data_IF_034733237679
#
_entry.id   IF_034733237679
#
_cell.length_a   1.000
_cell.length_b   1.000
_cell.length_c   1.000
_cell.angle_alpha   90.00
_cell.angle_beta   90.00
_cell.angle_gamma   90.00
#
_symmetry.space_group_name_H-M   'P 1'
#
loop_
_entity.id
_entity.type
_entity.pdbx_description
1 polymer ?
#
# COMPACT_ATOMS: atom_id res chain seq x y z
N UNK A 1 4.33 -20.86 27.36
CA UNK A 1 2.89 -20.22 26.45
C UNK A 1 2.39 -21.33 24.81
N UNK A 2 2.95 -21.43 24.42
CA UNK A 2 2.64 -22.64 23.10
C UNK A 2 1.69 -23.78 23.19
N UNK A 3 1.48 -24.16 24.51
CA UNK A 3 0.79 -25.46 25.19
C UNK A 3 -0.27 -25.53 24.47
N UNK A 4 -1.28 -23.80 24.81
CA UNK A 4 -2.74 -23.71 25.39
C UNK A 4 -3.56 -23.84 23.78
N UNK A 5 -2.83 -23.41 22.82
CA UNK A 5 -3.78 -23.41 21.34
C UNK A 5 -3.36 -24.50 20.31
N UNK A 6 -2.23 -25.85 20.87
CA UNK A 6 -2.07 -27.11 19.98
C UNK A 6 -3.09 -27.91 20.11
N UNK A 7 -4.02 -27.81 21.42
CA UNK A 7 -5.18 -28.42 21.51
C UNK A 7 -6.44 -28.25 21.03
N UNK A 8 -6.61 -27.15 19.95
CA UNK A 8 -8.27 -27.22 19.24
C UNK A 8 -7.31 -27.28 18.15
N UNK A 9 -8.25 -27.87 17.15
CA UNK A 9 -8.69 -28.09 15.50
C UNK A 9 -8.15 -27.92 14.70
N UNK A 10 -8.08 -26.64 14.62
CA UNK A 10 -7.36 -25.16 13.96
C UNK A 10 -6.56 -24.81 14.73
N UNK A 11 -5.68 -25.32 15.35
CA UNK A 11 -4.71 -24.36 16.54
C UNK A 11 -3.39 -23.89 15.68
N UNK A 12 -3.19 -24.75 14.59
CA UNK A 12 -1.95 -24.50 13.61
C UNK A 12 -2.68 -22.77 12.89
N UNK A 13 -4.11 -23.09 11.90
CA UNK A 13 -4.25 -21.90 11.21
C UNK A 13 -3.97 -21.12 12.47
N UNK A 14 -4.54 -21.22 13.28
CA UNK A 14 -5.11 -19.92 14.41
C UNK A 14 -3.42 -19.24 14.62
N UNK A 15 -2.34 -20.11 14.55
CA UNK A 15 -1.18 -19.32 15.25
C UNK A 15 -0.73 -18.86 14.01
N UNK A 16 -0.98 -19.33 12.84
CA UNK A 16 -0.54 -18.61 11.34
C UNK A 16 -1.34 -16.61 11.49
N UNK A 17 -2.99 -16.99 11.47
CA UNK A 17 -3.24 -15.82 11.52
C UNK A 17 -2.87 -15.22 12.61
N UNK A 18 -2.76 -15.61 13.79
CA UNK A 18 -2.17 -14.17 14.60
C UNK A 18 -0.70 -13.81 14.48
N UNK A 19 -0.27 -14.78 14.05
CA UNK A 19 1.63 -14.36 13.75
C UNK A 19 0.94 -13.22 12.50
N UNK A 20 0.23 -13.82 11.49
CA UNK A 20 0.40 -12.67 10.32
C UNK A 20 -0.55 -11.07 10.86
N UNK A 21 -1.49 -11.39 11.45
CA UNK A 21 -2.11 -10.50 12.35
C UNK A 21 -0.61 -9.18 13.31
N UNK A 22 0.19 -10.00 14.25
CA UNK A 22 1.07 -9.57 15.18
C UNK A 22 2.31 -8.98 14.12
N UNK A 23 2.75 -9.67 12.91
CA UNK A 23 3.72 -9.03 11.93
C UNK A 23 3.60 -8.24 11.14
N UNK A 24 1.82 -7.96 11.03
CA UNK A 24 1.17 -6.66 10.21
C UNK A 24 1.88 -5.32 11.44
N UNK A 25 0.75 -5.76 12.77
CA UNK A 25 0.55 -4.57 13.29
C UNK A 25 2.55 -4.24 13.76
N UNK A 26 3.69 -5.33 13.59
CA UNK A 26 4.71 -4.54 13.84
C UNK A 26 5.67 -3.78 12.52
N UNK A 27 5.10 -4.64 11.56
CA UNK A 27 5.74 -3.67 10.18
C UNK A 27 5.33 -2.52 10.54
N UNK A 28 3.78 -2.27 10.75
CA UNK A 28 3.21 -1.24 10.84
C UNK A 28 4.03 -0.04 11.45
N UNK A 29 4.11 -0.54 13.01
CA UNK A 29 4.72 0.11 13.92
C UNK A 29 6.34 0.31 13.65
N UNK A 30 7.15 -0.51 12.61
CA UNK A 30 8.27 0.03 12.20
C UNK A 30 8.44 1.23 11.10
N UNK A 31 7.44 1.46 10.38
CA UNK A 31 7.06 2.17 9.72
C UNK A 31 6.66 3.04 10.27
N UNK A 32 5.72 3.39 11.06
CA UNK A 32 5.22 4.33 11.60
C UNK A 32 6.40 5.24 12.56
N UNK A 33 7.21 4.66 13.31
CA UNK A 33 8.37 4.92 13.44
C UNK A 33 10.01 5.18 12.98
N UNK A 34 10.06 4.51 11.80
CA UNK A 34 10.89 4.85 10.91
C UNK A 34 10.70 6.27 10.19
N UNK A 35 9.29 6.18 9.96
CA UNK A 35 8.84 7.47 8.96
C UNK A 35 8.32 8.55 9.85
N UNK A 36 7.79 8.19 10.74
CA UNK A 36 7.41 9.89 11.76
C UNK A 36 8.40 10.39 12.72
N UNK A 37 9.56 9.31 13.21
CA UNK A 37 10.99 10.08 13.60
C UNK A 37 11.43 11.01 12.68
N UNK A 38 11.38 10.91 11.23
CA UNK A 38 11.58 11.54 10.26
C UNK A 38 11.26 12.45 10.08
N UNK A 39 11.67 13.97 10.58
CA UNK A 39 10.93 15.15 10.07
C UNK A 39 10.87 15.53 8.90
N UNK A 40 11.51 14.69 7.85
CA UNK A 40 11.40 14.86 6.15
C UNK A 40 10.08 14.32 6.34
N UNK A 41 9.16 13.12 6.76
CA UNK A 41 7.93 12.88 6.15
C UNK A 41 7.15 13.75 6.47
N UNK A 42 6.63 14.40 7.60
CA UNK A 42 5.75 15.47 7.64
C UNK A 42 5.98 16.75 6.74
N UNK A 43 7.32 17.15 6.50
CA UNK A 43 6.96 18.21 5.32
C UNK A 43 7.33 18.21 4.52
N UNK A 44 7.85 16.73 3.56
CA UNK A 44 7.03 16.30 2.55
C UNK A 44 5.69 16.00 2.39
N UNK A 45 5.02 15.06 3.34
CA UNK A 45 3.22 15.12 2.86
C UNK A 45 2.48 16.41 3.09
N UNK A 46 2.81 17.52 3.93
CA UNK A 46 2.48 18.99 4.07
C UNK A 46 3.05 19.45 2.50
N UNK A 47 4.01 19.50 2.10
CA UNK A 47 4.50 20.21 0.44
C UNK A 47 3.39 19.13 -0.40
N UNK A 48 3.15 17.93 -0.49
CA UNK A 48 2.39 16.88 -0.74
C UNK A 48 0.61 17.94 -1.21
N UNK A 49 0.55 17.66 0.07
CA UNK A 49 -0.85 18.62 0.29
C UNK A 49 -0.79 20.16 -0.02
N UNK A 50 -0.23 20.48 -0.17
CA UNK A 50 -0.10 22.30 -0.34
C UNK A 50 -0.06 22.37 -1.60
N UNK A 51 0.48 21.68 -2.18
CA UNK A 51 0.84 20.93 -4.22
C UNK A 51 0.04 20.79 -4.82
N UNK A 52 -0.98 19.44 -4.10
CA UNK A 52 -2.29 19.04 -4.53
C UNK A 52 -3.12 20.04 -4.80
N UNK A 53 -3.31 20.66 -3.39
CA UNK A 53 -4.46 21.86 -3.26
C UNK A 53 -4.68 22.82 -4.28
N UNK A 54 -3.27 23.48 -4.56
CA UNK A 54 -2.84 24.47 -5.11
C UNK A 54 -2.95 23.74 -7.18
N UNK A 55 -2.84 23.08 -6.77
CA UNK A 55 -3.26 22.50 -8.75
C UNK A 55 -4.70 22.24 -9.03
N UNK A 56 -5.29 21.82 -8.00
CA UNK A 56 -6.76 21.31 -7.52
C UNK A 56 -7.56 23.25 -8.28
N UNK A 57 -7.45 24.34 -6.78
CA UNK A 57 -7.08 25.56 -7.24
C UNK A 57 -7.07 25.86 -8.53
N UNK A 58 -6.03 25.87 -8.96
CA UNK A 58 -5.37 26.67 -10.79
C UNK A 58 -6.64 25.77 -11.63
N UNK A 59 -6.95 24.10 -11.50
CA UNK A 59 -7.61 23.60 -12.39
C UNK A 59 -9.02 23.84 -12.18
N UNK A 60 -9.83 24.59 -11.28
CA UNK A 60 -10.65 24.44 -10.90
C UNK A 60 -11.34 25.76 -11.16
N UNK A 61 -10.45 26.98 -11.17
CA UNK A 61 -10.44 28.37 -11.68
C UNK A 61 -10.15 28.60 -13.09
N UNK A 62 -9.87 27.29 -14.27
CA UNK A 62 -9.47 27.32 -15.43
C UNK A 62 -10.76 26.94 -16.02
N UNK A 63 -11.91 26.18 -15.05
CA UNK A 63 -13.31 25.58 -15.68
C UNK A 63 -14.21 26.94 -15.47
N UNK A 64 -13.98 27.42 -14.78
CA UNK A 64 -14.86 28.68 -13.83
C UNK A 64 -14.91 30.01 -15.12
N UNK A 65 -14.03 30.15 -16.36
CA UNK A 65 -14.06 31.26 -16.80
C UNK A 65 -14.26 30.50 -18.49
N UNK A 66 -14.64 29.49 -18.60
CA UNK A 66 -15.31 29.08 -20.30
C UNK A 66 -16.95 29.16 -20.42
N UNK A 67 -17.16 29.65 -19.16
CA UNK A 67 -18.98 29.10 -19.19
C UNK A 67 -19.83 30.75 -18.67
N UNK A 68 -18.70 31.88 -18.63
CA UNK A 68 -19.53 33.16 -18.25
C UNK A 68 -19.15 34.39 -19.20
N UNK A 69 -20.25 33.94 -20.15
CA UNK A 69 -20.44 35.54 -21.32
C UNK A 69 -20.42 36.13 -20.17
N UNK A 70 -20.39 38.04 -20.37
CA UNK A 70 -21.13 39.42 -20.14
C UNK A 70 -20.42 39.23 -18.77
N UNK A 71 -20.13 40.63 -18.08
CA UNK A 71 -19.87 41.34 -16.96
C UNK A 71 -18.42 41.43 -16.51
N UNK A 72 -17.98 43.29 -16.81
CA UNK A 72 -16.80 43.65 -15.97
C UNK A 72 -16.37 43.59 -14.54
N UNK A 73 -15.05 43.81 -14.66
CA UNK A 73 -14.56 43.94 -13.61
C UNK A 73 -12.91 43.34 -13.09
N UNK A 74 -12.05 44.32 -13.22
CA UNK A 74 -10.74 44.00 -12.78
C UNK A 74 -10.49 42.92 -11.55
N UNK A 75 -8.93 41.69 -12.20
CA UNK A 75 -8.07 41.59 -11.46
C UNK A 75 -7.51 40.58 -12.23
N UNK A 76 -6.10 40.84 -12.67
CA UNK A 76 -5.24 40.17 -13.50
C UNK A 76 -5.54 38.98 -14.44
N UNK A 77 -5.71 39.45 -15.30
CA UNK A 77 -5.40 38.89 -16.55
C UNK A 77 -3.85 38.33 -16.61
N UNK A 78 -3.37 37.41 -15.99
CA UNK A 78 -2.35 36.16 -16.38
C UNK A 78 -2.21 36.13 -18.03
N UNK A 79 -1.02 35.78 -18.73
CA UNK A 79 -1.62 35.11 -20.42
C UNK A 79 -1.76 34.06 -20.07
N UNK A 80 -2.23 33.38 -20.74
CA UNK A 80 -3.23 31.68 -20.42
C UNK A 80 -1.26 31.04 -20.64
N UNK A 81 -0.75 31.39 -21.44
CA UNK A 81 0.99 30.67 -21.34
C UNK A 81 1.66 30.82 -20.01
N UNK A 82 1.66 32.03 -19.32
CA UNK A 82 2.15 32.16 -17.87
C UNK A 82 1.15 31.63 -16.95
N UNK A 83 0.13 31.16 -17.15
CA UNK A 83 -1.40 30.29 -16.13
C UNK A 83 -0.40 28.98 -16.53
N UNK A 84 -0.43 28.19 -17.65
CA UNK A 84 0.25 27.18 -17.94
C UNK A 84 1.61 26.65 -17.69
N UNK A 85 2.36 27.63 -18.08
CA UNK A 85 3.72 27.84 -17.19
C UNK A 85 3.63 27.58 -15.45
N UNK A 86 3.37 28.11 -15.22
CA UNK A 86 2.65 28.16 -13.37
C UNK A 86 2.21 26.73 -13.07
N UNK A 87 1.20 26.25 -13.52
CA UNK A 87 0.75 24.87 -13.53
C UNK A 87 1.92 23.56 -13.95
N UNK A 88 2.36 23.70 -14.97
CA UNK A 88 3.58 22.63 -15.13
C UNK A 88 4.88 22.97 -14.37
N UNK A 89 5.26 23.95 -13.16
CA UNK A 89 5.85 23.95 -12.13
C UNK A 89 5.48 23.50 -11.16
N UNK A 90 3.92 23.84 -10.40
CA UNK A 90 3.43 23.25 -9.49
C UNK A 90 3.04 21.43 -10.10
N UNK A 91 3.17 21.11 -10.91
CA UNK A 91 2.88 19.79 -11.14
C UNK A 91 4.49 18.76 -11.06
N UNK A 92 5.69 19.52 -11.53
CA UNK A 92 7.37 19.50 -11.32
C UNK A 92 7.31 19.06 -10.09
N UNK A 93 6.82 20.24 -9.20
CA UNK A 93 7.70 20.22 -8.06
C UNK A 93 6.40 19.14 -7.47
N UNK A 94 5.46 18.57 -7.21
CA UNK A 94 4.79 17.47 -6.98
C UNK A 94 5.19 16.32 -6.94
N UNK A 95 5.49 15.92 -8.70
CA UNK A 95 6.33 15.11 -8.81
C UNK A 95 7.60 14.33 -8.17
N UNK A 96 8.37 15.75 -7.75
CA UNK A 96 9.72 16.10 -7.06
C UNK A 96 9.50 15.14 -5.42
N UNK A 97 8.36 15.97 -5.45
CA UNK A 97 7.71 15.82 -3.68
C UNK A 97 7.21 14.20 -3.74
N UNK A 98 6.51 13.66 -4.50
CA UNK A 98 6.07 12.42 -4.69
C UNK A 98 7.20 11.29 -5.05
N UNK A 99 8.46 11.55 -5.38
CA UNK A 99 9.50 10.57 -5.67
C UNK A 99 10.35 10.98 -4.16
N UNK A 100 10.56 11.95 -3.78
CA UNK A 100 11.09 11.72 -2.70
C UNK A 100 10.71 11.06 -1.59
N UNK A 101 9.03 11.43 -1.68
CA UNK A 101 8.09 10.46 -0.77
C UNK A 101 8.31 8.77 -0.90
N UNK A 102 7.95 8.31 -2.50
CA UNK A 102 8.20 7.16 -2.46
C UNK A 102 9.45 6.80 -1.93
N UNK A 103 11.04 7.12 -2.08
CA UNK A 103 11.79 6.94 -1.82
C UNK A 103 12.15 6.81 -0.12
N UNK A 104 11.83 7.25 0.51
CA UNK A 104 11.35 7.40 1.65
C UNK A 104 10.55 6.13 2.31
N UNK A 105 9.85 5.78 1.78
CA UNK A 105 9.10 4.86 1.83
C UNK A 105 9.06 3.44 1.34
N UNK A 106 10.53 3.70 0.37
CA UNK A 106 11.12 2.43 -0.21
C UNK A 106 12.27 1.92 1.10
N UNK A 107 12.84 3.29 1.10
CA UNK A 107 13.84 2.71 2.34
C UNK A 107 13.34 2.39 3.79
N UNK A 108 12.29 2.75 4.07
CA UNK A 108 11.42 1.56 5.51
C UNK A 108 11.32 0.71 4.79
N UNK A 109 10.75 1.17 3.77
CA UNK A 109 9.76 -0.64 3.14
C UNK A 109 11.39 -2.09 2.91
N UNK A 110 12.46 -1.45 2.73
CA UNK A 110 13.80 -2.50 2.89
C UNK A 110 13.36 -3.11 4.32
N UNK A 111 13.64 -2.62 5.34
CA UNK A 111 13.52 -2.81 6.23
C UNK A 111 12.25 -3.51 6.54
N UNK A 112 11.04 -3.60 6.45
CA UNK A 112 10.06 -4.22 6.81
C UNK A 112 10.12 -5.60 6.07
N UNK A 113 10.65 -5.49 4.35
CA UNK A 113 10.80 -6.82 4.23
C UNK A 113 12.15 -7.64 4.40
N UNK A 114 12.83 -7.42 5.30
CA UNK A 114 13.73 -7.66 6.25
C UNK A 114 13.44 -8.60 7.40
N UNK A 115 12.50 -7.87 7.86
CA UNK A 115 11.67 -8.34 8.89
C UNK A 115 10.80 -9.55 8.66
N UNK A 116 9.69 -9.07 7.47
CA UNK A 116 9.12 -9.83 6.72
C UNK A 116 9.89 -11.30 6.20
N UNK A 117 10.99 -11.48 5.85
CA UNK A 117 11.81 -12.30 5.33
C UNK A 117 12.30 -13.76 6.49
N UNK A 118 12.86 -13.10 7.66
CA UNK A 118 13.34 -13.45 8.85
C UNK A 118 11.94 -14.11 9.58
N UNK A 119 10.71 -13.50 9.55
CA UNK A 119 9.70 -14.51 10.22
C UNK A 119 9.06 -15.51 9.06
N UNK A 120 9.03 -15.23 8.08
CA UNK A 120 8.62 -16.12 7.03
C UNK A 120 9.71 -17.46 6.39
N UNK A 121 11.18 -17.07 7.34
CA UNK A 121 11.89 -18.10 7.56
C UNK A 121 11.54 -19.08 8.89
N UNK A 122 11.33 -18.49 9.91
CA UNK A 122 10.55 -18.87 10.96
C UNK A 122 9.66 -19.52 10.76
N UNK A 123 8.52 -19.36 10.00
CA UNK A 123 7.64 -20.05 10.08
C UNK A 123 7.60 -21.07 8.89
N UNK A 124 7.99 -21.21 7.99
CA UNK A 124 8.63 -22.18 7.01
C UNK A 124 9.04 -23.12 7.46
N UNK A 125 10.25 -23.12 8.50
CA UNK A 125 10.87 -23.93 9.53
C UNK A 125 9.65 -24.34 10.51
N UNK A 126 9.02 -23.79 10.98
CA UNK A 126 8.23 -24.20 12.43
C UNK A 126 7.10 -25.29 11.65
N UNK A 127 6.61 -25.09 10.24
CA UNK A 127 5.31 -25.89 9.72
C UNK A 127 5.53 -26.01 8.65
N UNK A 128 7.18 -26.60 8.30
CA UNK A 128 7.50 -27.92 6.95
C UNK A 128 6.94 -28.87 6.85
N UNK A 129 6.53 -28.86 5.61
CA UNK A 129 5.38 -30.06 5.06
C UNK A 129 4.20 -30.68 5.98
N UNK A 130 3.60 -29.58 6.85
CA UNK A 130 2.36 -29.94 7.80
C UNK A 130 1.42 -29.30 7.07
N UNK A 131 0.29 -29.71 6.33
CA UNK A 131 -0.47 -29.16 6.05
C UNK A 131 -1.34 -28.25 7.38
N UNK A 132 -1.63 -26.93 7.31
CA UNK A 132 -2.06 -25.91 8.39
C UNK A 132 -3.62 -25.44 8.12
N UNK A 133 -4.35 -25.40 7.43
CA UNK A 133 -5.66 -25.80 7.19
C UNK A 133 -6.34 -26.06 5.99
N UNK A 134 -7.57 -26.77 5.84
CA UNK A 134 -8.39 -27.48 4.79
C UNK A 134 -9.33 -26.46 4.46
N UNK A 135 -9.24 -26.38 3.35
CA UNK A 135 -10.11 -25.47 2.45
C UNK A 135 -11.52 -26.21 2.43
N UNK A 136 -13.03 -25.31 2.76
CA UNK A 136 -14.18 -26.45 2.31
C UNK A 136 -14.80 -26.53 1.13
N UNK A 137 -13.76 -25.82 0.21
CA UNK A 137 -14.25 -26.38 -1.23
C UNK A 137 -12.94 -26.87 -1.96
N UNK A 138 -13.19 -27.35 -3.03
CA UNK A 138 -12.53 -28.29 -4.32
C UNK A 138 -11.57 -26.73 -4.87
N UNK A 139 -10.36 -26.08 -4.51
CA UNK A 139 -9.87 -25.08 -5.26
C UNK A 139 -9.61 -24.92 -6.70
N UNK A 140 -9.69 -24.03 -7.17
CA UNK A 140 -9.25 -23.64 -8.78
C UNK A 140 -7.66 -24.41 -9.07
N UNK A 141 -7.89 -25.51 -9.68
CA UNK A 141 -6.22 -25.53 -10.39
C UNK A 141 -5.27 -25.08 -10.11
N UNK A 142 -5.52 -23.48 -10.38
CA UNK A 142 -4.06 -22.39 -10.11
C UNK A 142 -4.17 -22.16 -8.63
N UNK A 143 -5.31 -22.22 -7.80
CA UNK A 143 -4.81 -22.10 -6.68
C UNK A 143 -4.32 -23.29 -5.90
N UNK A 144 -5.16 -24.59 -5.94
CA UNK A 144 -4.30 -25.88 -5.61
C UNK A 144 -2.90 -25.92 -5.58
N UNK A 145 -2.35 -25.38 -7.00
CA UNK A 145 -0.79 -25.44 -7.09
C UNK A 145 -0.16 -25.08 -6.23
N UNK A 146 -0.83 -23.41 -5.73
CA UNK A 146 -0.66 -22.54 -4.50
C UNK A 146 -0.54 -22.78 -2.82
N UNK A 147 -2.18 -23.68 -2.93
CA UNK A 147 -1.61 -23.89 -1.50
C UNK A 147 -1.21 -25.40 -1.28
N UNK A 148 -1.03 -26.00 -1.88
CA UNK A 148 -0.24 -27.07 -1.94
C UNK A 148 1.31 -26.81 -2.02
N UNK A 149 1.99 -26.22 -2.48
CA UNK A 149 3.30 -25.34 -2.12
C UNK A 149 4.15 -26.26 -1.19
N UNK A 150 5.08 -26.85 -0.95
CA UNK A 150 5.97 -27.16 -0.14
C UNK A 150 5.03 -28.41 1.25
N UNK A 151 3.82 -29.35 1.08
CA UNK A 151 3.30 -30.00 1.75
C UNK A 151 3.12 -31.57 0.50
N UNK A 152 3.72 -32.57 1.78
CA UNK A 152 3.47 -33.55 1.21
C UNK A 152 2.61 -34.27 1.49
N UNK A 153 1.69 -35.05 0.29
CA UNK A 153 0.04 -35.38 0.23
C UNK A 153 -0.41 -35.41 -1.18
N UNK A 154 -1.76 -35.70 -1.39
CA UNK A 154 -2.52 -35.63 -2.60
C UNK A 154 -3.99 -35.49 -2.07
N UNK A 155 -4.59 -34.55 -1.13
CA UNK A 155 -5.56 -34.46 -0.52
C UNK A 155 -5.49 -32.94 -1.00
N UNK A 156 -6.30 -32.94 -2.36
CA UNK A 156 -6.60 -31.26 -3.08
C UNK A 156 -6.91 -30.01 -2.39
N UNK A 157 -7.62 -30.62 -0.58
CA UNK A 157 -8.46 -29.74 0.26
C UNK A 157 -7.20 -28.63 1.07
N UNK A 158 -6.00 -29.62 1.18
CA UNK A 158 -4.98 -28.88 1.89
C UNK A 158 -4.47 -28.10 2.06
N UNK A 159 -3.96 -26.78 2.80
CA UNK A 159 -3.06 -25.62 2.41
C UNK A 159 -1.68 -25.18 3.38
N UNK A 160 -1.16 -24.93 2.62
CA UNK A 160 0.06 -25.13 3.39
C UNK A 160 0.13 -23.66 3.62
N UNK A 161 1.05 -23.10 4.83
CA UNK A 161 1.46 -22.38 6.05
C UNK A 161 1.81 -20.86 5.18
N UNK A 162 2.08 -21.06 3.87
CA UNK A 162 2.96 -20.18 2.91
C UNK A 162 1.95 -19.13 2.39
N UNK A 163 0.96 -19.72 1.49
CA UNK A 163 0.06 -19.81 1.04
C UNK A 163 -1.42 -18.80 1.95
N UNK A 164 -1.67 -19.78 3.22
CA UNK A 164 -2.32 -18.87 4.78
C UNK A 164 -1.97 -17.82 4.76
N UNK A 165 -1.03 -17.54 5.72
CA UNK A 165 0.56 -16.35 5.43
C UNK A 165 0.04 -15.62 4.78
N UNK A 166 0.46 -15.42 3.46
CA UNK A 166 0.04 -14.56 2.09
C UNK A 166 -1.18 -13.87 1.82
N UNK A 167 -2.34 -14.92 2.14
CA UNK A 167 -3.28 -13.97 2.04
C UNK A 167 -4.00 -13.44 3.23
N UNK A 168 -3.55 -14.14 4.21
CA UNK A 168 -3.83 -13.24 5.92
C UNK A 168 -2.88 -12.13 6.18
N UNK A 169 -1.59 -12.10 5.29
CA UNK A 169 -0.62 -10.63 5.42
C UNK A 169 -1.50 -9.42 4.42
N UNK A 170 -1.44 -9.80 3.06
CA UNK A 170 -1.89 -9.11 2.49
C UNK A 170 -3.80 -8.56 2.67
N UNK A 171 -4.62 -9.35 3.33
CA UNK A 171 -5.63 -8.88 3.55
C UNK A 171 -5.33 -7.92 4.80
N UNK A 172 -4.70 -8.67 6.06
CA UNK A 172 -4.46 -7.76 7.11
C UNK A 172 -4.05 -6.63 6.86
N UNK A 173 -2.86 -6.31 6.01
CA UNK A 173 -1.66 -5.42 5.59
C UNK A 173 -2.48 -4.21 5.06
N UNK A 174 -3.26 -4.45 3.76
CA UNK A 174 -3.90 -3.48 3.27
C UNK A 174 -5.08 -2.68 3.99
N UNK A 175 -5.84 -3.52 4.94
CA UNK A 175 -7.12 -3.25 5.72
C UNK A 175 -6.62 -2.22 6.86
N UNK A 176 -5.32 -2.46 7.36
CA UNK A 176 -4.53 -1.88 8.74
C UNK A 176 -4.00 -0.47 7.98
N UNK A 177 -3.35 -0.87 6.62
CA UNK A 177 -2.84 0.48 6.04
C UNK A 177 -4.04 1.46 5.46
N UNK A 178 -5.21 1.40 5.42
CA UNK A 178 -6.74 1.90 5.20
C UNK A 178 -7.37 2.73 6.56
N UNK A 179 -7.39 1.45 7.33
CA UNK A 179 -7.54 1.96 8.94
C UNK A 179 -7.23 3.51 9.26
N UNK A 180 -5.71 2.88 9.39
CA UNK A 180 -4.75 4.13 10.18
C UNK A 180 -4.51 4.96 9.34
N UNK A 181 -4.82 5.31 7.92
CA UNK A 181 -5.03 6.63 7.28
C UNK A 181 -3.33 7.08 6.35
N UNK A 182 -2.41 5.44 6.66
CA UNK A 182 -1.09 5.60 6.10
C UNK A 182 -1.51 5.42 4.55
N UNK A 183 -2.60 5.00 4.28
CA UNK A 183 -2.45 4.91 2.87
C UNK A 183 -1.58 5.60 1.65
N UNK A 184 -0.89 5.46 0.69
CA UNK A 184 -0.24 6.41 0.08
C UNK A 184 -1.76 7.87 -0.47
N UNK A 185 -1.27 9.35 -0.27
CA UNK A 185 -2.08 9.90 -0.93
C UNK A 185 -2.62 9.42 -2.21
N UNK A 186 -4.17 9.19 -2.79
CA UNK A 186 -4.53 9.50 -4.66
C UNK A 186 -3.70 9.94 -5.29
N UNK A 187 -2.65 11.63 -5.12
CA UNK A 187 -1.47 11.87 -5.63
C UNK A 187 -0.28 10.93 -6.22
N UNK A 188 0.09 10.19 -4.59
CA UNK A 188 1.18 9.71 -4.55
C UNK A 188 0.92 8.02 -5.37
N UNK A 189 0.07 7.89 -5.18
CA UNK A 189 -0.49 6.62 -5.75
C UNK A 189 -0.57 6.61 -7.65
N UNK A 190 -1.40 7.99 -8.21
CA UNK A 190 -0.86 8.37 -9.54
C UNK A 190 0.54 8.50 -10.03
N UNK A 191 1.28 9.21 -8.99
CA UNK A 191 2.39 9.33 -9.20
C UNK A 191 3.51 7.76 -9.31
N UNK A 192 2.93 7.01 -9.22
CA UNK A 192 3.36 5.75 -9.43
C UNK A 192 4.47 5.05 -7.85
N UNK A 193 2.90 4.96 -6.81
CA UNK A 193 3.26 4.90 -5.39
C UNK A 193 2.66 3.37 -5.44
N UNK A 194 1.95 3.25 -6.46
CA UNK A 194 1.12 1.47 -6.36
C UNK A 194 2.48 0.29 -6.71
N UNK A 195 2.24 -0.83 -6.75
CA UNK A 195 3.35 -1.59 -7.75
C UNK A 195 2.58 -1.76 -8.94
N UNK A 196 1.20 -1.22 -9.18
CA UNK A 196 1.18 -1.16 -10.43
C UNK A 196 1.05 0.45 -11.39
N UNK A 197 1.80 0.74 -12.00
CA UNK A 197 1.41 2.48 -12.38
C UNK A 197 0.20 2.80 -12.99
N UNK A 198 -0.45 3.34 -12.62
CA UNK A 198 -1.88 3.83 -13.03
C UNK A 198 -1.49 4.52 -14.68
N UNK A 199 -1.47 3.75 -15.47
CA UNK A 199 -1.36 4.48 -17.33
C UNK A 199 -2.08 5.89 -16.90
N UNK A 200 -0.95 6.83 -17.59
CA UNK A 200 -1.73 8.21 -17.48
C UNK A 200 -3.19 8.37 -18.30
N UNK A 201 -4.36 8.92 -17.75
CA UNK A 201 -5.12 9.22 -18.51
C UNK A 201 -5.19 10.69 -19.19
N UNK A 202 -4.25 9.75 -20.92
CA UNK A 202 -4.66 10.99 -22.15
C UNK A 202 -6.09 11.37 -22.20
N UNK A 203 -5.42 12.76 -22.00
CA UNK A 203 -6.68 13.96 -21.90
C UNK A 203 -6.70 13.97 -23.61
N UNK A 204 -7.39 13.39 -24.16
CA UNK A 204 -7.85 13.38 -26.05
C UNK A 204 -8.97 14.65 -25.96
#
# INVERSE_FOLDING_TARGET
MASALSSLRYGDSLSVVAISAATAVLCEAISWLLIYRTATYNSLRASIERHSRKLDAMKSGAGSSASSGAGGGSSSAQPASSRAKKMDRVETSLKDAARELSLAKLKSGAVVAAVLFVVFGLLNSLFEGRAVAKLPFSPVPLVQRMSHRGLPGNDPTDCSMVFLYFLCSMSIRTNLQKLLGFAPPRAAAAAGGGLFPMPDPKVN
#
